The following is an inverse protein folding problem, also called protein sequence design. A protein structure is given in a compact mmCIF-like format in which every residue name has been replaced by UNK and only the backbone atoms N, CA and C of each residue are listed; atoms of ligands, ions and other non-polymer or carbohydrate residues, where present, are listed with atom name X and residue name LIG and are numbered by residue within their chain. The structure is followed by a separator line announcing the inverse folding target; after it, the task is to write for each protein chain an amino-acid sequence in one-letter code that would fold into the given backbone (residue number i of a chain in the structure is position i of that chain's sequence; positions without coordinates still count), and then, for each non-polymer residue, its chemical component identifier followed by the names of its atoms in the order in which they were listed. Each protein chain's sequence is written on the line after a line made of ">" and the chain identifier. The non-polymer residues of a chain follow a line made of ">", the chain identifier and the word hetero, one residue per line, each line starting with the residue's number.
data_IF_538690647013
#
_entry.id   IF_538690647013
#
_cell.length_a   1.000
_cell.length_b   1.000
_cell.length_c   1.000
_cell.angle_alpha   90.00
_cell.angle_beta   90.00
_cell.angle_gamma   90.00
#
_symmetry.space_group_name_H-M   'P 1'
#
loop_
_entity.id
_entity.type
_entity.pdbx_description
1 polymer ?
#
# COMPACT_ATOMS: atom_id res chain seq x y z
N UNK A 1 3.47 13.19 -5.66
CA UNK A 1 2.34 13.32 -5.65
C UNK A 1 2.54 13.89 -3.59
N UNK A 2 1.90 14.36 -3.16
CA UNK A 2 2.66 14.07 -0.77
C UNK A 2 0.81 14.05 -0.56
N UNK A 3 0.75 13.17 -0.21
CA UNK A 3 -0.70 12.58 0.33
C UNK A 3 -0.40 12.61 1.84
N UNK A 4 -1.46 12.67 2.97
CA UNK A 4 -1.45 12.70 3.86
C UNK A 4 -1.81 11.40 4.38
N UNK A 5 -1.48 11.03 5.91
CA UNK A 5 -1.93 9.45 6.45
C UNK A 5 -4.21 9.47 6.05
N UNK A 6 -4.12 8.29 6.12
CA UNK A 6 -5.13 8.15 5.44
C UNK A 6 -5.92 8.74 4.24
N UNK A 7 -4.96 9.52 3.59
CA UNK A 7 -5.78 10.13 2.20
C UNK A 7 -5.52 8.35 1.68
N UNK A 8 -6.54 8.54 -0.11
CA UNK A 8 -6.75 7.60 -0.99
C UNK A 8 -5.65 7.47 -2.07
N UNK A 9 -4.69 6.76 -1.98
CA UNK A 9 -3.84 7.00 -3.73
C UNK A 9 -4.37 6.23 -4.24
N UNK A 10 -5.17 5.17 -4.33
CA UNK A 10 -5.43 4.79 -5.78
C UNK A 10 -6.52 3.70 -5.25
N UNK A 11 -6.94 2.62 -6.01
CA UNK A 11 -8.32 1.65 -5.91
C UNK A 11 -7.40 0.30 -6.41
N UNK A 12 -7.80 -0.93 -5.90
CA UNK A 12 -7.77 -1.66 -6.27
C UNK A 12 -9.44 -2.50 -7.12
N UNK A 13 -9.26 -3.05 -8.54
CA UNK A 13 -10.81 -3.38 -8.48
C UNK A 13 -10.12 -5.02 -8.47
N UNK A 14 -11.37 -5.61 -8.32
CA UNK A 14 -11.67 -7.36 -8.25
C UNK A 14 -12.58 -7.55 -8.87
N UNK A 15 -12.72 -8.60 -9.38
CA UNK A 15 -14.04 -9.73 -10.32
C UNK A 15 -15.55 -9.12 -9.37
N UNK A 16 -15.67 -8.90 -8.09
CA UNK A 16 -16.42 -8.60 -7.07
C UNK A 16 -16.37 -7.97 -6.21
N UNK A 17 -15.52 -6.93 -6.35
CA UNK A 17 -15.75 -5.67 -5.10
C UNK A 17 -13.99 -4.71 -5.69
N UNK A 18 -14.84 -3.32 -4.98
CA UNK A 18 -13.47 -2.46 -5.61
C UNK A 18 -13.24 -1.87 -3.74
N UNK A 19 -11.87 -1.80 -4.07
CA UNK A 19 -11.40 -1.44 -2.22
C UNK A 19 -10.06 -0.04 -3.01
N UNK A 20 -10.67 0.85 -1.67
CA UNK A 20 -9.97 2.27 -1.74
C UNK A 20 -8.23 1.84 -0.97
N UNK A 21 -7.42 2.04 -1.57
CA UNK A 21 -6.41 1.96 -0.92
C UNK A 21 -5.87 3.39 0.13
N UNK A 22 -5.37 3.45 0.95
CA UNK A 22 -5.08 4.66 1.62
C UNK A 22 -3.74 4.41 2.37
N UNK A 23 -3.12 6.06 2.17
CA UNK A 23 -2.11 6.01 2.69
C UNK A 23 -1.42 5.77 4.29
N UNK A 24 -0.50 4.51 4.55
CA UNK A 24 -0.24 4.08 5.91
C UNK A 24 0.42 5.73 6.54
N UNK A 25 0.99 6.14 6.18
CA UNK A 25 1.49 7.25 6.62
C UNK A 25 1.97 8.53 5.44
N UNK A 26 2.08 9.57 5.99
CA UNK A 26 2.07 10.92 5.00
C UNK A 26 3.61 11.06 4.39
N UNK A 27 3.47 11.36 3.49
CA UNK A 27 4.64 11.08 2.03
C UNK A 27 4.51 11.42 0.65
N UNK A 28 5.65 11.51 0.05
CA UNK A 28 5.77 11.40 -1.42
C UNK A 28 5.90 10.33 -1.84
N UNK A 29 4.80 10.39 -3.20
CA UNK A 29 5.04 8.97 -3.58
C UNK A 29 6.06 9.26 -5.06
N UNK A 30 7.07 8.13 -4.79
CA UNK A 30 8.29 8.27 -5.51
C UNK A 30 8.23 7.48 -6.45
N UNK A 31 7.76 6.51 -6.71
CA UNK A 31 7.36 5.74 -7.77
C UNK A 31 6.22 4.52 -7.78
N UNK A 32 5.97 4.26 -8.92
CA UNK A 32 4.88 3.42 -8.96
C UNK A 32 5.13 2.42 -9.76
N UNK A 33 4.37 1.21 -9.49
CA UNK A 33 4.79 -0.26 -10.27
C UNK A 33 4.11 -0.17 -11.20
N UNK A 34 5.00 0.59 -12.58
CA UNK A 34 4.60 0.06 -13.78
C UNK A 34 4.00 -1.33 -14.05
N UNK A 35 4.92 -2.86 -13.54
CA UNK A 35 4.25 -3.62 -14.17
C UNK A 35 3.53 -4.01 -13.40
N UNK A 36 2.36 -3.32 -13.03
CA UNK A 36 0.75 -4.03 -12.45
C UNK A 36 -0.11 -3.63 -13.96
N UNK A 37 0.52 -2.43 -14.34
CA UNK A 37 0.10 -2.01 -15.83
C UNK A 37 -0.21 -3.31 -16.53
N UNK A 38 0.39 -3.97 -16.98
CA UNK A 38 0.25 -5.42 -17.47
C UNK A 38 0.01 -6.58 -17.14
N UNK A 39 0.27 -6.69 -15.65
CA UNK A 39 0.37 -7.85 -14.93
C UNK A 39 -0.53 -7.94 -13.45
N UNK A 40 -1.99 -7.14 -13.19
CA UNK A 40 -2.23 -7.02 -12.35
C UNK A 40 -2.24 -8.19 -11.20
N UNK A 41 -2.17 -9.44 -11.75
CA UNK A 41 -2.46 -10.56 -11.20
C UNK A 41 -1.04 -10.94 -10.04
N UNK A 42 0.02 -10.08 -9.88
CA UNK A 42 1.44 -10.16 -9.53
C UNK A 42 0.88 -9.95 -7.81
N UNK A 43 -0.38 -8.56 -7.72
CA UNK A 43 -0.37 -8.53 -6.64
C UNK A 43 -1.61 -9.81 -5.47
N UNK A 44 -2.11 -10.60 -6.67
CA UNK A 44 -2.89 -11.85 -5.65
C UNK A 44 -1.42 -12.41 -5.39
N UNK A 45 0.13 -12.76 -6.66
CA UNK A 45 0.61 -14.20 -6.60
C UNK A 45 1.93 -13.94 -5.81
N UNK A 46 2.25 -12.55 -5.95
CA UNK A 46 3.61 -11.95 -4.57
C UNK A 46 3.57 -10.26 -4.66
N UNK A 47 2.47 -10.48 -3.37
CA UNK A 47 1.94 -8.95 -2.53
C UNK A 47 2.85 -8.47 -2.48
N UNK A 48 3.86 -9.23 -1.39
CA UNK A 48 5.50 -8.36 -0.95
C UNK A 48 6.39 -8.31 -1.97
N UNK A 49 6.55 -9.08 -2.77
CA UNK A 49 7.60 -9.13 -3.92
C UNK A 49 7.34 -7.70 -5.20
N UNK A 50 7.07 -8.58 -6.17
CA UNK A 50 6.58 -7.73 -7.39
C UNK A 50 5.31 -7.15 -7.15
N UNK A 51 4.23 -7.06 -6.41
CA UNK A 51 3.04 -6.93 -6.29
C UNK A 51 3.22 -5.88 -5.36
N UNK A 52 3.77 -4.89 -5.15
CA UNK A 52 4.13 -3.95 -4.73
C UNK A 52 3.71 -2.49 -5.47
N UNK A 53 3.04 -1.83 -4.67
CA UNK A 53 1.57 -0.53 -5.61
C UNK A 53 2.53 0.28 -5.88
N UNK A 54 3.43 0.91 -4.63
CA UNK A 54 3.86 2.68 -4.66
C UNK A 54 5.00 2.66 -4.27
N UNK A 55 6.06 3.18 -4.02
CA UNK A 55 6.98 3.83 -3.35
C UNK A 55 6.88 4.98 -2.66
N UNK A 56 7.16 5.64 -1.60
CA UNK A 56 6.65 6.84 -0.82
C UNK A 56 7.84 7.11 -0.02
N UNK A 57 8.26 8.22 -0.22
CA UNK A 57 9.26 9.02 0.80
C UNK A 57 8.25 9.64 1.69
N UNK A 58 8.49 9.00 3.26
CA UNK A 58 7.57 9.58 4.34
C UNK A 58 8.37 11.02 4.47
N UNK A 59 7.29 11.95 4.88
CA UNK A 59 7.37 13.58 5.11
C UNK A 59 7.63 13.17 6.98
N UNK A 60 7.08 12.29 7.89
CA UNK A 60 7.12 11.89 8.96
C UNK A 60 7.31 10.34 9.45
N UNK A 61 8.91 10.30 9.98
CA UNK A 61 9.65 8.82 10.29
C UNK A 61 8.72 8.30 11.56
N UNK A 62 7.86 9.09 12.62
CA UNK A 62 7.60 8.66 13.63
C UNK A 62 5.86 8.01 13.78
N UNK A 63 5.26 8.57 12.61
CA UNK A 63 4.26 7.85 11.90
C UNK A 63 4.73 6.12 11.61
N UNK A 64 5.53 5.78 11.52
CA UNK A 64 5.94 4.10 11.51
C UNK A 64 5.43 3.38 12.99
N UNK A 65 5.61 4.49 13.75
CA UNK A 65 5.69 3.68 15.45
C UNK A 65 4.63 3.49 15.71
N UNK A 66 3.36 4.06 14.87
CA UNK A 66 2.21 3.94 14.93
C UNK A 66 1.51 2.80 14.12
N UNK A 67 2.24 2.33 13.33
CA UNK A 67 2.10 0.83 12.53
C UNK A 67 2.23 -0.53 13.40
N UNK A 68 1.50 -1.55 13.07
CA UNK A 68 1.93 -3.18 13.36
C UNK A 68 2.96 -3.52 12.82
N UNK A 69 3.35 -4.21 13.95
CA UNK A 69 4.13 -4.95 13.55
C UNK A 69 3.74 -6.54 12.64
N UNK A 70 4.58 -7.31 12.20
CA UNK A 70 4.11 -8.70 11.56
C UNK A 70 2.98 -9.57 12.75
N UNK A 71 3.88 -9.48 13.89
CA UNK A 71 2.68 -10.64 15.17
C UNK A 71 1.30 -9.66 15.44
N UNK A 72 1.52 -7.77 15.88
CA UNK A 72 0.58 -7.29 15.76
C UNK A 72 -0.59 -7.60 14.38
N UNK A 73 0.03 -7.52 13.50
CA UNK A 73 -1.16 -7.60 12.36
C UNK A 73 -1.76 -9.27 12.44
N UNK A 74 -0.83 -10.00 12.55
CA UNK A 74 -1.29 -11.90 12.53
C UNK A 74 -2.44 -12.00 13.70
N UNK A 75 -2.01 -11.00 14.90
CA UNK A 75 -2.98 -11.09 15.99
C UNK A 75 -4.29 -10.56 15.30
N UNK A 76 -4.26 -9.46 14.68
CA UNK A 76 -5.74 -8.92 14.32
C UNK A 76 -6.63 -9.88 13.09
N UNK A 77 -5.86 -10.64 12.29
CA UNK A 77 -6.38 -10.69 11.19
C UNK A 77 -6.56 -12.82 10.77
N UNK A 78 -5.38 -12.97 11.88
CA UNK A 78 -5.10 -14.59 11.55
C UNK A 78 -6.15 -15.31 12.83
#
# INVERSE_FOLDING_TARGET
>A
ETLDQEEVFGSVEAVKTVSDLFMPVSGEIIEFNGDLDKDPELVNSDPYGKGWMIKVKMTNAAEVDALLDAAGYTALVG
#
